data_IF_476105713402
#
_entry.id   IF_476105713402
#
_cell.length_a   1.000
_cell.length_b   1.000
_cell.length_c   1.000
_cell.angle_alpha   90.00
_cell.angle_beta   90.00
_cell.angle_gamma   90.00
#
_symmetry.space_group_name_H-M   'P 1'
#
loop_
_entity.id
_entity.type
_entity.pdbx_description
1 polymer ?
#
# COMPACT_ATOMS: atom_id res chain seq x y z
N UNK A 1 21.54 -19.83 -21.75
CA UNK A 1 20.24 -19.06 -20.94
C UNK A 1 19.51 -19.93 -19.81
N UNK A 2 20.10 -19.58 -18.52
CA UNK A 2 19.23 -20.77 -17.52
C UNK A 2 18.16 -19.63 -17.01
N UNK A 3 17.32 -20.45 -16.09
CA UNK A 3 16.35 -20.27 -15.12
C UNK A 3 16.54 -20.44 -13.95
N UNK A 4 16.54 -19.50 -13.16
CA UNK A 4 16.31 -19.18 -11.52
C UNK A 4 15.50 -18.89 -10.60
N UNK A 5 15.26 -19.84 -9.63
CA UNK A 5 14.04 -19.15 -8.81
C UNK A 5 14.31 -18.74 -7.31
N UNK A 6 14.18 -17.69 -6.87
CA UNK A 6 14.73 -17.12 -5.61
C UNK A 6 14.12 -17.86 -4.65
N UNK A 7 14.88 -18.05 -3.27
CA UNK A 7 14.06 -18.74 -2.29
C UNK A 7 13.44 -17.90 -1.46
N UNK A 8 12.97 -16.69 -1.67
CA UNK A 8 12.71 -16.22 -0.38
C UNK A 8 11.09 -15.55 -0.95
N UNK A 9 10.95 -15.32 -2.28
CA UNK A 9 9.47 -14.67 -3.26
C UNK A 9 9.72 -15.84 -4.38
N UNK A 10 10.02 -16.62 -4.60
CA UNK A 10 9.63 -17.70 -5.44
C UNK A 10 9.64 -17.16 -7.11
N UNK A 11 9.70 -16.24 -7.18
CA UNK A 11 10.08 -15.05 -8.58
C UNK A 11 11.00 -16.33 -9.54
N UNK A 12 10.65 -16.45 -10.87
CA UNK A 12 11.16 -17.26 -11.90
C UNK A 12 11.55 -15.71 -12.84
N UNK A 13 13.05 -16.04 -12.92
CA UNK A 13 14.07 -15.39 -13.84
C UNK A 13 14.85 -15.54 -14.80
N UNK A 14 15.10 -15.26 -15.97
CA UNK A 14 16.16 -15.61 -17.15
C UNK A 14 17.16 -15.50 -16.51
N UNK A 15 18.58 -15.62 -16.80
CA UNK A 15 19.56 -15.14 -16.64
C UNK A 15 20.45 -15.27 -17.46
N UNK A 16 21.76 -14.55 -18.32
CA UNK A 16 22.72 -15.27 -19.30
C UNK A 16 24.12 -15.89 -18.31
N UNK A 17 24.65 -16.88 -18.67
CA UNK A 17 25.70 -17.47 -18.10
C UNK A 17 26.34 -16.43 -18.02
N UNK A 18 26.65 -15.17 -19.27
CA UNK A 18 28.45 -14.39 -18.76
C UNK A 18 27.79 -13.68 -17.47
N UNK A 19 26.41 -12.87 -17.14
CA UNK A 19 26.23 -12.31 -15.92
C UNK A 19 26.42 -12.71 -14.55
N UNK A 20 26.76 -13.86 -14.27
CA UNK A 20 27.40 -14.91 -12.82
C UNK A 20 28.41 -15.17 -12.80
N UNK A 21 29.29 -15.47 -14.17
CA UNK A 21 31.03 -15.52 -13.83
C UNK A 21 31.43 -14.46 -13.41
N UNK A 22 30.52 -12.71 -13.38
CA UNK A 22 31.51 -11.57 -12.95
C UNK A 22 31.42 -11.82 -11.00
N UNK A 23 30.72 -12.61 -10.97
CA UNK A 23 30.13 -12.71 -8.95
C UNK A 23 29.83 -13.61 -8.79
N UNK A 24 30.83 -15.02 -9.06
CA UNK A 24 30.26 -16.34 -8.79
C UNK A 24 29.03 -16.79 -8.31
N UNK A 25 28.19 -16.54 -9.22
CA UNK A 25 26.68 -16.57 -8.66
C UNK A 25 26.13 -15.71 -8.33
N UNK A 26 26.41 -14.84 -7.73
CA UNK A 26 25.99 -13.62 -5.86
C UNK A 26 24.85 -13.00 -7.34
N UNK A 27 23.36 -12.88 -7.05
CA UNK A 27 22.61 -12.24 -7.49
C UNK A 27 21.55 -11.83 -6.56
N UNK A 28 21.11 -10.98 -6.75
CA UNK A 28 20.18 -10.15 -5.83
C UNK A 28 18.95 -10.40 -6.59
N UNK A 29 17.25 -10.84 -6.03
CA UNK A 29 16.23 -11.02 -6.68
C UNK A 29 15.69 -9.45 -7.09
N UNK A 30 15.26 -9.43 -8.28
CA UNK A 30 14.29 -8.17 -8.85
C UNK A 30 13.28 -7.79 -8.19
N UNK A 31 12.39 -8.55 -7.54
CA UNK A 31 11.30 -8.19 -6.81
C UNK A 31 11.38 -8.42 -5.67
N UNK A 32 12.55 -8.91 -4.62
CA UNK A 32 12.39 -8.69 -3.25
C UNK A 32 13.33 -8.43 -2.88
N UNK A 33 14.65 -8.29 -3.64
CA UNK A 33 15.67 -7.84 -3.58
C UNK A 33 16.65 -8.59 -2.15
N UNK A 34 16.41 -10.16 -2.10
CA UNK A 34 17.27 -10.88 -1.20
C UNK A 34 18.65 -11.25 -2.37
N UNK A 35 19.64 -11.26 -1.43
CA UNK A 35 20.69 -12.00 -1.94
C UNK A 35 21.02 -13.38 -1.68
N UNK A 36 21.04 -14.07 -2.99
CA UNK A 36 21.19 -15.86 -2.81
C UNK A 36 21.99 -15.60 -4.48
N UNK A 37 22.61 -16.88 -3.89
CA UNK A 37 23.46 -17.82 -5.35
C UNK A 37 22.61 -18.41 -6.28
N UNK A 38 22.33 -17.87 -7.98
CA UNK A 38 21.62 -18.40 -9.09
C UNK A 38 22.02 -19.76 -9.07
N UNK A 39 23.19 -20.47 -8.84
CA UNK A 39 23.68 -21.82 -9.27
C UNK A 39 22.90 -22.49 -8.78
N UNK A 40 22.77 -22.03 -7.28
CA UNK A 40 21.83 -22.93 -6.31
C UNK A 40 20.24 -23.54 -6.32
N UNK A 41 20.45 -22.58 -7.05
CA UNK A 41 18.35 -22.58 -7.30
C UNK A 41 18.15 -22.45 -8.58
N UNK A 42 18.67 -22.95 -9.64
CA UNK A 42 18.11 -23.81 -10.96
C UNK A 42 17.16 -24.20 -10.86
N UNK A 43 16.17 -23.78 -12.37
CA UNK A 43 15.15 -24.58 -12.09
C UNK A 43 15.29 -25.08 -13.66
N UNK A 44 15.44 -26.47 -14.12
CA UNK A 44 15.35 -27.15 -15.04
C UNK A 44 14.03 -27.43 -15.58
N UNK A 45 14.00 -26.87 -16.52
CA UNK A 45 12.73 -26.31 -17.58
C UNK A 45 12.81 -27.66 -18.18
N UNK A 46 12.11 -29.15 -17.82
CA UNK A 46 11.87 -30.11 -18.87
C UNK A 46 11.04 -28.93 -19.97
N UNK A 47 11.40 -29.58 -21.36
CA UNK A 47 11.17 -29.01 -22.76
C UNK A 47 9.98 -29.86 -22.76
N UNK A 48 9.09 -30.23 -22.37
CA UNK A 48 7.88 -31.17 -22.58
C UNK A 48 7.47 -30.67 -23.82
N UNK A 49 7.93 -30.77 -25.18
CA UNK A 49 8.03 -30.07 -26.46
C UNK A 49 8.97 -30.48 -27.42
N UNK A 50 8.96 -32.49 -27.42
CA UNK A 50 9.77 -32.79 -28.40
C UNK A 50 7.97 -33.73 -29.02
N UNK A 51 6.98 -33.01 -29.16
CA UNK A 51 6.15 -33.28 -30.18
C UNK A 51 6.98 -33.20 -31.05
N UNK A 52 6.88 -34.42 -31.99
CA UNK A 52 7.27 -34.16 -33.57
C UNK A 52 7.03 -33.22 -34.01
N UNK A 53 8.04 -32.62 -35.11
CA UNK A 53 7.61 -31.57 -36.29
C UNK A 53 7.59 -32.99 -37.05
N UNK A 54 6.03 -33.07 -37.48
CA UNK A 54 5.48 -33.59 -38.44
C UNK A 54 5.25 -32.43 -39.42
N UNK A 55 6.63 -32.81 -40.82
CA UNK A 55 6.42 -31.52 -41.78
C UNK A 55 5.04 -31.37 -41.88
N UNK A 56 4.45 -30.00 -42.67
CA UNK A 56 3.02 -29.29 -42.98
C UNK A 56 2.75 -30.26 -43.96
N UNK A 57 1.62 -31.27 -44.15
CA UNK A 57 1.12 -31.70 -45.80
C UNK A 57 1.04 -30.52 -46.53
N UNK A 58 1.11 -31.16 -47.76
CA UNK A 58 0.81 -29.89 -48.80
C UNK A 58 -0.40 -29.24 -48.51
N UNK A 59 -0.52 -28.60 -49.23
CA UNK A 59 -2.17 -27.42 -49.52
C UNK A 59 -2.79 -28.53 -50.60
N UNK A 60 -3.99 -28.98 -49.45
CA UNK A 60 -4.89 -29.89 -50.62
C UNK A 60 -5.85 -29.21 -51.24
N UNK A 61 -5.77 -28.58 -52.74
CA UNK A 61 -6.67 -27.85 -52.83
C UNK A 61 -8.32 -27.40 -52.25
N UNK A 62 -8.09 -26.15 -52.19
CA UNK A 62 -9.88 -26.11 -51.64
C UNK A 62 -10.91 -26.04 -52.92
N UNK A 63 -11.71 -26.76 -52.85
CA UNK A 63 -12.98 -26.91 -53.51
C UNK A 63 -13.29 -25.42 -53.37
N UNK A 64 -13.37 -25.39 -54.35
CA UNK A 64 -14.04 -23.47 -54.95
C UNK A 64 -15.18 -23.85 -54.91
N UNK A 65 -16.46 -23.38 -53.50
CA UNK A 65 -17.42 -23.61 -53.50
C UNK A 65 -18.11 -22.23 -54.18
N UNK A 66 -18.30 -22.74 -55.72
CA UNK A 66 -18.76 -21.89 -56.36
C UNK A 66 -20.42 -21.31 -55.56
N UNK A 67 -20.82 -20.52 -55.67
CA UNK A 67 -22.33 -19.82 -54.97
C UNK A 67 -23.25 -20.11 -55.77
N UNK A 68 -23.67 -20.93 -55.07
CA UNK A 68 -25.00 -21.62 -55.45
C UNK A 68 -26.45 -20.61 -55.21
N UNK A 69 -26.79 -20.04 -56.29
CA UNK A 69 -28.08 -18.92 -55.55
C UNK A 69 -29.05 -19.68 -55.09
N UNK A 70 -29.28 -20.18 -53.54
CA UNK A 70 -30.14 -20.90 -53.16
C UNK A 70 -31.51 -20.08 -54.06
N UNK A 71 -32.92 -20.43 -54.64
CA UNK A 71 -34.11 -20.36 -54.61
C UNK A 71 -35.43 -20.35 -53.35
N UNK A 72 -35.47 -19.25 -53.04
CA UNK A 72 -36.71 -19.47 -51.90
C UNK A 72 -36.08 -19.03 -50.57
N UNK A 73 -36.10 -17.93 -49.92
CA UNK A 73 -36.34 -17.17 -48.84
C UNK A 73 -36.93 -15.75 -49.48
N UNK A 74 -37.70 -15.51 -49.33
CA UNK A 74 -38.63 -14.59 -49.74
C UNK A 74 -39.06 -14.22 -48.33
N UNK A 75 -38.30 -13.10 -47.87
CA UNK A 75 -39.22 -12.45 -46.69
C UNK A 75 -38.83 -11.42 -46.83
N UNK A 76 -40.59 -10.78 -47.35
CA UNK A 76 -40.36 -9.27 -47.49
C UNK A 76 -40.59 -8.73 -45.96
N UNK A 77 -39.40 -7.39 -46.32
CA UNK A 77 -39.07 -6.76 -45.06
C UNK A 77 -40.32 -5.55 -45.51
N UNK A 78 -40.74 -5.43 -44.64
CA UNK A 78 -41.38 -3.93 -43.65
C UNK A 78 -40.90 -3.03 -43.80
N UNK A 79 -41.76 -2.47 -44.64
CA UNK A 79 -40.75 -0.68 -45.03
C UNK A 79 -40.86 -0.19 -43.53
N UNK A 80 -39.25 -0.20 -43.11
CA UNK A 80 -39.19 0.89 -41.93
C UNK A 80 -40.23 2.40 -42.08
N UNK A 81 -41.05 2.60 -41.34
CA UNK A 81 -41.55 3.89 -41.28
C UNK A 81 -39.99 4.94 -40.89
N UNK A 82 -40.13 6.07 -42.17
CA UNK A 82 -39.24 7.41 -41.58
C UNK A 82 -38.61 7.41 -40.07
N UNK A 83 -37.56 7.57 -39.23
CA UNK A 83 -36.89 7.66 -38.47
C UNK A 83 -36.94 9.45 -38.12
N UNK A 84 -37.33 10.07 -36.83
CA UNK A 84 -38.01 11.40 -36.81
C UNK A 84 -36.46 11.58 -36.70
N UNK A 85 -36.36 13.04 -37.11
CA UNK A 85 -35.07 13.53 -37.43
C UNK A 85 -34.14 14.07 -36.46
N UNK A 86 -32.75 13.51 -36.86
CA UNK A 86 -31.90 13.38 -35.42
C UNK A 86 -31.97 15.26 -34.49
N UNK A 87 -32.18 14.69 -33.63
CA UNK A 87 -31.84 16.51 -32.90
C UNK A 87 -30.61 16.67 -33.31
N UNK A 88 -30.18 17.94 -33.51
CA UNK A 88 -28.93 18.58 -33.85
C UNK A 88 -27.97 18.01 -32.85
N UNK A 89 -26.72 17.99 -32.75
CA UNK A 89 -26.09 17.48 -32.37
C UNK A 89 -25.81 19.00 -31.44
N UNK A 90 -25.57 18.83 -29.60
CA UNK A 90 -25.46 19.96 -28.87
C UNK A 90 -23.87 20.16 -29.08
N UNK A 91 -23.77 21.96 -29.39
CA UNK A 91 -22.81 22.70 -29.84
C UNK A 91 -21.90 21.91 -29.12
N UNK A 92 -20.73 20.98 -29.84
CA UNK A 92 -19.77 20.94 -29.51
C UNK A 92 -18.51 22.30 -28.91
N UNK A 93 -18.07 22.81 -27.67
CA UNK A 93 -17.09 23.87 -27.40
C UNK A 93 -16.47 23.91 -28.68
N UNK A 94 -16.46 25.48 -28.97
CA UNK A 94 -15.84 25.73 -30.36
C UNK A 94 -14.36 25.91 -30.38
N UNK A 95 -13.84 25.72 -31.38
CA UNK A 95 -12.32 25.12 -31.00
C UNK A 95 -11.68 26.77 -30.93
N UNK A 96 -12.12 27.46 -30.43
CA UNK A 96 -11.63 28.86 -30.19
C UNK A 96 -11.43 29.30 -28.89
N UNK A 97 -11.33 28.23 -27.59
CA UNK A 97 -11.69 28.61 -26.58
C UNK A 97 -10.08 27.57 -25.88
N UNK A 98 -9.15 27.06 -26.66
CA UNK A 98 -7.78 27.06 -26.33
C UNK A 98 -6.71 27.62 -25.82
N UNK A 99 -6.38 27.26 -24.38
CA UNK A 99 -5.17 27.94 -23.90
C UNK A 99 -4.56 27.37 -24.90
N UNK A 100 -3.10 28.45 -25.08
CA UNK A 100 -2.20 28.45 -25.23
C UNK A 100 -1.23 27.43 -24.28
N UNK A 101 -0.92 26.51 -24.63
CA UNK A 101 -0.13 26.05 -23.65
C UNK A 101 1.32 26.40 -23.40
N UNK A 102 1.90 27.31 -23.97
CA UNK A 102 2.85 28.24 -23.73
C UNK A 102 3.02 29.48 -23.06
N UNK A 103 1.61 29.82 -23.21
CA UNK A 103 1.64 31.07 -22.41
C UNK A 103 1.56 30.66 -21.26
N UNK A 104 1.79 31.68 -19.57
CA UNK A 104 2.03 31.45 -18.64
C UNK A 104 0.46 31.97 -18.07
N UNK A 105 -0.26 31.12 -17.13
CA UNK A 105 -1.53 31.08 -16.60
C UNK A 105 -2.04 32.37 -16.50
N UNK A 106 -2.72 33.09 -17.30
CA UNK A 106 -3.20 34.22 -16.87
C UNK A 106 -5.15 33.99 -16.61
N UNK A 107 -4.41 34.29 -14.89
CA UNK A 107 -5.39 34.97 -14.67
C UNK A 107 -6.73 35.20 -15.21
N UNK A 108 -7.64 34.90 -15.69
CA UNK A 108 -9.43 35.53 -16.41
C UNK A 108 -9.35 36.78 -15.47
N UNK A 109 -9.13 38.30 -16.05
CA UNK A 109 -9.50 39.10 -15.13
C UNK A 109 -11.57 38.79 -15.23
N UNK A 110 -12.14 38.07 -14.51
CA UNK A 110 -13.72 38.46 -14.77
C UNK A 110 -13.56 39.85 -15.42
N UNK A 111 -14.25 40.32 -16.46
CA UNK A 111 -15.14 41.09 -17.43
C UNK A 111 -16.01 41.16 -16.41
N UNK A 112 -15.68 42.52 -15.22
CA UNK A 112 -17.51 43.06 -15.16
C UNK A 112 -18.18 44.20 -15.95
N UNK A 113 -19.26 43.87 -15.82
CA UNK A 113 -19.96 44.68 -16.55
C UNK A 113 -19.87 45.89 -16.63
N UNK A 114 -19.27 46.68 -16.88
CA UNK A 114 -19.70 48.16 -16.25
C UNK A 114 -20.94 48.92 -16.66
N UNK A 115 -21.09 49.42 -15.28
CA UNK A 115 -22.48 49.96 -15.22
C UNK A 115 -21.76 51.22 -14.30
N UNK A 116 -21.79 52.45 -14.69
CA UNK A 116 -21.09 54.03 -14.73
C UNK A 116 -21.58 54.14 -13.03
N UNK A 117 -20.86 54.66 -12.36
CA UNK A 117 -21.97 55.51 -11.27
C UNK A 117 -20.40 56.03 -10.80
N UNK A 118 -20.08 57.43 -10.86
CA UNK A 118 -19.06 58.57 -10.48
C UNK A 118 -18.73 58.68 -8.99
N UNK A 119 -17.85 58.12 -8.92
CA UNK A 119 -17.15 59.00 -7.17
C UNK A 119 -15.70 59.39 -7.37
N UNK A 120 -15.10 60.46 -7.37
CA UNK A 120 -13.85 61.17 -7.29
C UNK A 120 -13.49 60.43 -6.24
N UNK A 121 -12.16 59.80 -5.52
CA UNK A 121 -11.87 59.72 -4.14
C UNK A 121 -10.14 59.53 -4.37
N UNK A 122 -9.12 60.00 -4.88
CA UNK A 122 -7.88 59.97 -3.95
C UNK A 122 -7.44 58.60 -3.62
N UNK A 123 -6.56 58.69 -4.35
CA UNK A 123 -5.44 57.68 -4.24
C UNK A 123 -4.75 57.82 -2.93
N UNK A 124 -4.06 57.12 -2.55
CA UNK A 124 -2.97 57.30 -1.44
C UNK A 124 -2.11 55.82 -2.60
N UNK A 125 -0.43 56.47 -2.91
CA UNK A 125 0.60 55.82 -3.42
C UNK A 125 1.31 55.18 -2.10
N UNK A 126 1.13 53.70 -2.22
CA UNK A 126 2.53 53.14 -1.51
C UNK A 126 3.28 52.15 -2.58
N UNK A 127 4.77 52.67 -2.87
CA UNK A 127 5.82 52.41 -2.43
C UNK A 127 6.10 50.83 -3.38
N UNK A 128 7.01 50.96 -4.58
CA UNK A 128 7.71 49.73 -5.11
C UNK A 128 8.17 49.01 -3.68
N UNK A 129 8.14 48.14 -3.15
CA UNK A 129 8.51 47.42 -2.43
C UNK A 129 9.37 46.26 -3.06
N UNK A 130 10.30 45.97 -3.77
CA UNK A 130 10.82 44.40 -4.04
C UNK A 130 10.58 43.93 -3.01
N UNK A 131 10.25 42.44 -3.13
CA UNK A 131 10.22 41.64 -1.86
C UNK A 131 10.41 39.91 -2.85
N UNK A 132 11.56 39.58 -2.42
CA UNK A 132 12.50 38.78 -2.39
C UNK A 132 11.72 37.31 -2.88
N UNK A 133 11.66 36.59 -3.92
CA UNK A 133 11.23 35.13 -3.94
C UNK A 133 12.08 34.37 -2.78
N UNK A 134 11.61 34.39 -2.15
CA UNK A 134 11.83 32.94 -1.58
C UNK A 134 11.96 32.06 -1.78
N UNK A 135 13.35 30.82 -2.26
CA UNK A 135 13.95 29.36 -2.49
C UNK A 135 13.21 28.74 -1.57
N UNK A 136 12.20 27.55 -2.31
CA UNK A 136 11.75 26.47 -2.09
C UNK A 136 12.69 25.66 -1.20
N UNK A 137 12.37 24.70 -0.03
CA UNK A 137 13.58 23.96 0.79
C UNK A 137 13.84 22.74 -0.37
N UNK A 138 14.85 22.84 -0.19
CA UNK A 138 15.99 21.71 -1.02
C UNK A 138 15.92 20.34 -0.30
N UNK A 139 15.55 19.52 -1.01
CA UNK A 139 15.32 18.39 -0.69
C UNK A 139 16.48 17.97 0.19
N UNK A 140 16.00 16.84 1.30
CA UNK A 140 16.88 16.16 2.60
C UNK A 140 17.67 15.19 1.37
N UNK A 141 19.01 15.79 0.89
CA UNK A 141 20.27 15.04 0.41
C UNK A 141 21.24 14.71 2.10
N UNK A 142 21.34 13.25 2.20
CA UNK A 142 22.31 12.84 3.27
C UNK A 142 23.21 13.42 3.19
N UNK A 143 23.30 14.30 4.41
CA UNK A 143 25.13 14.74 4.44
C UNK A 143 26.06 13.53 4.65
N UNK A 144 26.74 13.16 4.03
CA UNK A 144 28.36 12.40 3.86
C UNK A 144 29.34 13.59 4.77
N UNK A 145 29.22 13.65 6.33
CA UNK A 145 30.03 14.38 7.13
C UNK A 145 31.39 14.42 6.11
N UNK A 146 32.18 15.16 5.49
CA UNK A 146 33.27 15.24 5.10
C UNK A 146 34.07 16.39 6.14
N UNK A 147 35.36 15.87 6.41
CA UNK A 147 36.15 16.89 7.61
C UNK A 147 37.10 17.55 6.77
N UNK A 148 37.18 18.59 7.07
CA UNK A 148 38.10 19.63 6.12
C UNK A 148 39.75 19.02 6.38
N UNK A 149 40.39 19.20 5.47
CA UNK A 149 41.97 18.77 5.48
C UNK A 149 42.88 19.78 5.14
N UNK A 150 43.36 20.61 6.12
CA UNK A 150 44.05 21.90 5.56
C UNK A 150 45.19 21.27 4.60
N UNK A 151 45.52 22.12 3.63
CA UNK A 151 46.31 22.45 2.65
C UNK A 151 47.56 22.50 3.30
N UNK A 152 48.84 22.32 3.42
CA UNK A 152 50.08 22.42 3.61
C UNK A 152 50.85 21.98 2.45
N UNK A 153 52.11 22.65 1.99
CA UNK A 153 53.05 22.18 1.03
C UNK A 153 54.08 21.19 1.13
N UNK A 154 54.51 20.54 0.49
CA UNK A 154 55.80 20.27 -0.52
C UNK A 154 56.46 18.97 0.42
N UNK A 155 56.94 17.92 -0.23
CA UNK A 155 58.41 16.88 0.21
C UNK A 155 58.49 15.69 0.19
N UNK A 156 58.68 15.27 -1.18
CA UNK A 156 59.56 14.10 -1.49
C UNK A 156 58.86 12.66 -1.21
N UNK A 157 58.99 11.74 -2.22
CA UNK A 157 58.83 10.36 -1.75
C UNK A 157 59.84 9.32 -0.83
N UNK A 158 59.16 9.01 0.14
CA UNK A 158 59.90 7.46 0.55
C UNK A 158 58.99 6.19 1.21
N UNK A 159 59.43 5.15 0.02
CA UNK A 159 59.30 3.93 0.83
C UNK A 159 58.74 3.54 2.00
N UNK A 160 57.41 2.65 2.15
CA UNK A 160 57.09 1.04 2.62
C UNK A 160 56.93 1.32 4.43
N UNK A 161 55.55 1.14 4.54
CA UNK A 161 55.34 -0.01 5.46
C UNK A 161 53.80 -0.31 6.24
N UNK A 162 53.97 -1.08 5.62
CA UNK A 162 52.79 -2.31 6.79
C UNK A 162 51.38 -2.20 6.61
N UNK A 163 50.27 -2.99 6.59
CA UNK A 163 49.40 -2.83 6.92
C UNK A 163 48.87 -3.11 8.42
N UNK A 164 47.34 -2.12 8.56
CA UNK A 164 46.71 -2.85 10.03
C UNK A 164 45.60 -2.77 9.52
N UNK A 165 45.00 -4.05 9.78
CA UNK A 165 43.87 -4.25 9.79
C UNK A 165 42.37 -3.53 10.26
N UNK A 166 41.21 -3.53 9.92
CA UNK A 166 39.98 -2.65 10.79
C UNK A 166 39.29 -3.81 11.68
N UNK A 167 39.27 -3.23 12.86
CA UNK A 167 38.60 -3.75 13.96
C UNK A 167 37.23 -4.70 14.25
N UNK A 168 36.35 -5.30 14.23
CA UNK A 168 35.47 -5.55 14.22
C UNK A 168 34.89 -4.90 15.97
N UNK A 169 33.82 -3.98 15.21
CA UNK A 169 32.61 -3.73 16.61
C UNK A 169 31.61 -3.97 16.04
N UNK A 170 31.04 -5.34 16.28
CA UNK A 170 29.73 -6.14 16.51
C UNK A 170 29.61 -6.70 17.86
N UNK A 171 28.21 -6.18 18.75
CA UNK A 171 28.24 -6.52 19.86
C UNK A 171 27.28 -7.87 19.57
N UNK A 172 28.35 -8.75 20.23
CA UNK A 172 28.08 -9.91 20.56
C UNK A 172 27.26 -10.35 21.73
N UNK A 173 26.12 -10.74 21.99
CA UNK A 173 25.54 -10.68 23.12
C UNK A 173 26.13 -12.64 23.38
N UNK A 174 26.33 -12.26 24.50
CA UNK A 174 27.30 -13.67 25.70
C UNK A 174 25.65 -14.11 25.86
N UNK A 175 25.23 -15.30 25.43
CA UNK A 175 24.20 -16.19 25.99
C UNK A 175 25.01 -17.22 26.99
N UNK A 176 24.90 -17.05 28.45
CA UNK A 176 25.93 -18.32 29.36
C UNK A 176 24.50 -19.15 29.40
N UNK A 177 24.30 -20.42 28.85
CA UNK A 177 23.78 -21.86 29.42
C UNK A 177 23.81 -21.62 31.03
N UNK A 178 22.85 -22.13 31.69
CA UNK A 178 22.58 -22.69 33.21
C UNK A 178 23.59 -23.95 33.29
N UNK A 179 23.92 -24.09 34.34
CA UNK A 179 24.61 -25.30 34.89
C UNK A 179 23.55 -26.44 34.70
N UNK A 180 24.00 -27.81 34.00
CA UNK A 180 23.10 -28.85 34.53
C UNK A 180 22.77 -29.42 36.08
N UNK A 181 21.72 -29.54 36.23
CA UNK A 181 21.09 -29.92 37.77
C UNK A 181 21.83 -31.04 37.78
N UNK A 182 23.39 -31.24 39.17
CA UNK A 182 22.84 -32.59 39.74
C UNK A 182 22.19 -33.05 40.47
N UNK A 183 22.17 -34.36 40.13
CA UNK A 183 21.32 -35.58 40.87
C UNK A 183 21.78 -36.09 41.61
N UNK A 184 22.14 -35.31 42.91
CA UNK A 184 21.81 -35.76 43.89
C UNK A 184 21.24 -35.83 45.11
N UNK A 185 21.00 -37.33 45.09
CA UNK A 185 20.06 -38.52 46.27
C UNK A 185 19.41 -37.74 47.45
N UNK A 186 18.32 -38.21 47.86
CA UNK A 186 17.58 -37.52 48.77
C UNK A 186 18.12 -37.93 50.56
N UNK A 187 18.68 -37.15 50.97
CA UNK A 187 19.07 -36.71 52.32
C UNK A 187 18.04 -37.50 53.15
N UNK A 188 18.42 -38.29 53.84
CA UNK A 188 18.38 -39.55 54.61
C UNK A 188 18.00 -38.08 56.33
N UNK A 189 16.84 -38.29 57.05
CA UNK A 189 16.80 -37.46 57.87
C UNK A 189 17.46 -39.04 59.07
N UNK A 190 18.50 -37.77 59.83
CA UNK A 190 19.29 -38.90 61.04
C UNK A 190 18.27 -39.28 62.57
N UNK A 191 18.72 -40.39 62.31
CA UNK A 191 17.85 -41.09 63.72
C UNK A 191 18.17 -40.04 64.62
N UNK A 192 16.91 -40.38 65.95
CA UNK A 192 17.38 -40.33 67.26
C UNK A 192 17.19 -42.09 67.39
N UNK A 193 18.45 -42.38 67.94
CA UNK A 193 18.01 -43.74 68.32
C UNK A 193 19.47 -44.05 69.47
N UNK A 194 18.80 -43.92 71.14
CA UNK A 194 19.97 -44.27 72.38
C UNK A 194 19.02 -44.58 73.15
N UNK A 195 19.63 -45.73 73.58
CA UNK A 195 18.48 -47.16 74.20
C UNK A 195 18.43 -47.63 75.46
N UNK A 196 17.15 -48.06 75.48
CA UNK A 196 17.27 -49.31 76.47
C UNK A 196 17.50 -48.88 78.04
N UNK A 197 16.11 -49.48 78.54
CA UNK A 197 16.31 -50.34 79.54
C UNK A 197 14.65 -50.74 80.04
N UNK A 198 13.76 -51.76 79.44
CA UNK A 198 12.58 -52.38 79.69
C UNK A 198 13.03 -53.44 80.65
N UNK A 199 12.68 -53.23 82.10
CA UNK A 199 12.56 -54.11 83.01
C UNK A 199 11.69 -54.87 82.71
N UNK A 200 12.60 -56.55 82.80
CA UNK A 200 11.26 -57.80 82.15
C UNK A 200 10.41 -58.29 83.40
N UNK A 201 9.22 -57.99 83.26
CA UNK A 201 8.49 -59.01 83.84
C UNK A 201 7.08 -59.32 83.18
N UNK A 202 7.62 -60.45 83.43
CA UNK A 202 6.20 -61.42 83.11
C UNK A 202 4.91 -61.46 82.01
N UNK A 203 4.62 -61.66 81.24
CA UNK A 203 3.47 -62.31 80.15
C UNK A 203 2.43 -63.04 80.84
N UNK A 204 1.30 -62.60 81.20
CA UNK A 204 -0.02 -63.73 80.67
C UNK A 204 -0.61 -63.63 79.53
N UNK A 205 -0.53 -64.71 78.77
CA UNK A 205 -1.80 -64.64 77.83
C UNK A 205 -2.84 -64.57 77.60
N UNK A 206 -3.41 -64.51 76.15
CA UNK A 206 -4.29 -63.50 75.99
C UNK A 206 -6.08 -63.54 76.46
N UNK A 207 -6.67 -62.54 76.56
CA UNK A 207 -8.22 -62.48 77.02
C UNK A 207 -8.51 -61.92 75.33
N UNK A 208 -9.24 -62.55 74.85
CA UNK A 208 -9.75 -62.12 73.61
C UNK A 208 -10.11 -60.94 73.43
N UNK A 209 -10.18 -59.42 73.23
CA UNK A 209 -11.62 -58.53 73.04
C UNK A 209 -12.14 -58.35 71.68
N UNK A 210 -13.33 -58.65 71.16
CA UNK A 210 -14.31 -58.78 70.00
C UNK A 210 -13.18 -57.59 69.45
N UNK A 211 -13.97 -58.59 67.64
CA UNK A 211 -13.38 -57.38 66.64
C UNK A 211 -14.18 -56.38 66.36
N UNK A 212 -13.32 -55.44 66.92
CA UNK A 212 -14.36 -53.88 66.40
C UNK A 212 -14.76 -54.20 64.79
N UNK A 213 -15.56 -53.94 64.43
CA UNK A 213 -16.13 -53.15 63.35
C UNK A 213 -15.37 -52.76 62.07
N UNK A 214 -15.57 -52.81 61.38
CA UNK A 214 -14.86 -52.51 59.93
C UNK A 214 -15.01 -50.82 59.82
N UNK A 215 -14.44 -49.58 60.80
CA UNK A 215 -14.18 -48.61 61.02
C UNK A 215 -13.14 -47.79 59.48
N UNK A 216 -14.40 -47.82 58.65
CA UNK A 216 -13.89 -48.00 57.09
C UNK A 216 -13.20 -45.90 57.21
N UNK A 217 -11.95 -45.91 57.07
CA UNK A 217 -11.33 -44.05 57.03
C UNK A 217 -12.00 -43.67 56.37
N UNK A 218 -12.62 -42.34 56.94
CA UNK A 218 -13.23 -41.48 56.81
C UNK A 218 -12.50 -41.10 55.77
N UNK A 219 -12.61 -40.79 54.73
CA UNK A 219 -12.09 -39.70 53.48
C UNK A 219 -11.58 -38.43 53.68
N UNK A 220 -10.16 -38.00 53.93
CA UNK A 220 -9.83 -36.69 54.05
C UNK A 220 -11.38 -35.79 53.92
N UNK A 221 -11.28 -34.85 54.84
CA UNK A 221 -12.39 -33.98 54.71
C UNK A 221 -12.08 -33.10 54.05
N UNK A 222 -12.38 -32.76 52.68
CA UNK A 222 -11.92 -31.75 51.90
C UNK A 222 -12.29 -30.20 52.55
N UNK A 223 -11.26 -29.60 53.19
CA UNK A 223 -11.36 -28.39 53.66
C UNK A 223 -12.89 -27.56 53.13
N UNK A 224 -13.62 -27.08 53.68
CA UNK A 224 -14.65 -26.84 53.43
C UNK A 224 -14.75 -25.09 52.92
N UNK A 225 -14.20 -24.88 51.71
CA UNK A 225 -13.34 -23.77 51.45
C UNK A 225 -14.32 -22.14 51.53
N UNK A 226 -15.80 -22.78 51.81
CA UNK A 226 -17.14 -22.05 51.87
C UNK A 226 -16.52 -21.51 53.25
N UNK A 227 -16.46 -22.33 53.93
CA UNK A 227 -16.53 -22.28 55.57
C UNK A 227 -15.06 -21.00 55.84
N UNK A 228 -13.94 -21.96 54.80
CA UNK A 228 -12.63 -21.12 55.77
C UNK A 228 -12.81 -19.45 54.82
N UNK A 229 -13.75 -19.34 53.74
CA UNK A 229 -13.67 -17.94 53.19
C UNK A 229 -14.60 -17.15 54.14
N UNK A 230 -15.49 -17.64 54.67
CA UNK A 230 -16.16 -17.13 55.77
C UNK A 230 -15.73 -16.37 57.05
N UNK A 231 -14.78 -17.34 57.18
CA UNK A 231 -13.99 -17.02 58.77
C UNK A 231 -12.86 -16.23 58.17
N UNK A 232 -11.99 -15.89 57.30
CA UNK A 232 -11.07 -15.55 57.34
C UNK A 232 -10.48 -14.87 55.67
N UNK A 233 -11.79 -15.55 54.42
CA UNK A 233 -12.08 -14.38 53.73
C UNK A 233 -12.20 -12.82 54.26
N UNK A 234 -11.60 -11.98 53.24
CA UNK A 234 -12.07 -10.33 53.37
C UNK A 234 -12.83 -10.13 53.04
N UNK A 235 -14.20 -9.11 54.16
CA UNK A 235 -15.30 -9.51 54.05
C UNK A 235 -15.56 -8.54 52.70
N UNK A 236 -16.11 -9.52 51.47
CA UNK A 236 -16.48 -8.47 50.55
C UNK A 236 -16.96 -6.92 50.43
N UNK A 237 -16.53 -6.12 50.64
CA UNK A 237 -16.83 -4.60 50.55
C UNK A 237 -17.89 -4.66 49.43
N UNK A 238 -19.08 -5.01 49.51
CA UNK A 238 -20.12 -4.30 48.50
C UNK A 238 -20.24 -3.47 48.63
N UNK A 239 -19.58 -3.07 47.05
CA UNK A 239 -19.53 -1.55 46.28
C UNK A 239 -21.30 -1.10 46.85
N UNK A 240 -21.69 0.03 47.14
CA UNK A 240 -22.99 0.26 47.11
C UNK A 240 -23.47 0.04 45.72
N UNK A 241 -24.81 -0.31 45.33
CA UNK A 241 -25.72 -0.45 43.88
C UNK A 241 -25.49 0.87 42.95
N UNK A 242 -25.21 1.58 44.02
CA UNK A 242 -25.58 3.30 43.24
C UNK A 242 -23.95 2.85 42.70
N UNK A 243 -23.14 3.45 43.10
CA UNK A 243 -21.33 3.38 42.58
C UNK A 243 -21.37 2.28 41.73
N UNK A 244 -21.86 1.12 41.56
CA UNK A 244 -21.47 0.13 40.69
C UNK A 244 -22.58 0.94 39.48
N UNK A 245 -23.44 1.24 38.98
CA UNK A 245 -24.27 1.95 38.56
C UNK A 245 -23.62 3.03 38.14
N UNK A 246 -22.88 3.70 38.77
CA UNK A 246 -22.62 5.14 38.59
C UNK A 246 -21.05 4.80 37.64
N UNK A 247 -20.49 3.89 37.83
CA UNK A 247 -18.83 3.22 37.53
C UNK A 247 -19.48 2.12 36.25
N UNK A 248 -20.48 1.70 35.95
CA UNK A 248 -21.13 1.64 34.44
C UNK A 248 -21.72 2.37 33.81
N UNK A 249 -21.98 3.44 34.06
CA UNK A 249 -22.56 4.65 33.60
C UNK A 249 -21.23 5.09 32.56
N UNK A 250 -20.45 5.28 33.37
CA UNK A 250 -19.13 6.13 33.46
C UNK A 250 -18.31 5.24 31.91
N UNK A 251 -18.43 3.86 32.49
CA UNK A 251 -17.61 3.39 31.26
C UNK A 251 -18.23 3.16 30.18
N UNK A 252 -19.92 3.19 30.31
CA UNK A 252 -20.27 3.40 28.77
C UNK A 252 -20.33 4.32 28.52
N UNK A 253 -19.92 5.63 29.28
CA UNK A 253 -19.97 7.12 28.17
C UNK A 253 -18.09 7.45 28.08
N UNK A 254 -17.38 6.94 28.45
CA UNK A 254 -16.21 6.55 28.69
C UNK A 254 -15.80 5.77 26.85
N UNK A 255 -16.69 4.58 26.59
CA UNK A 255 -16.52 3.54 25.57
C UNK A 255 -16.89 4.19 24.20
N UNK A 256 -18.13 5.39 24.36
CA UNK A 256 -18.93 6.29 23.43
C UNK A 256 -18.07 7.21 23.08
N UNK A 257 -17.41 7.61 23.97
CA UNK A 257 -16.27 8.81 23.69
C UNK A 257 -15.07 8.63 23.06
N UNK A 258 -14.69 6.93 23.28
CA UNK A 258 -13.80 6.72 22.50
C UNK A 258 -13.79 6.09 20.78
N UNK A 259 -15.48 5.68 20.97
CA UNK A 259 -15.95 5.19 20.09
C UNK A 259 -16.23 6.39 18.63
N UNK A 260 -16.48 7.83 19.41
CA UNK A 260 -16.68 8.67 18.74
C UNK A 260 -15.19 9.14 17.91
N UNK A 261 -14.69 9.37 19.35
CA UNK A 261 -12.98 9.64 18.81
C UNK A 261 -12.46 8.78 17.63
N UNK A 262 -12.59 7.26 17.79
CA UNK A 262 -11.93 6.22 16.66
C UNK A 262 -12.70 6.46 15.36
N UNK A 263 -14.42 6.81 15.38
CA UNK A 263 -14.99 7.02 14.09
C UNK A 263 -14.11 8.52 13.78
N UNK A 264 -13.95 9.56 14.16
CA UNK A 264 -13.56 10.89 13.75
C UNK A 264 -12.10 10.89 13.58
N UNK A 265 -11.43 9.68 13.82
CA UNK A 265 -9.57 10.02 13.63
C UNK A 265 -9.10 8.78 11.89
N UNK A 266 -10.28 7.63 12.55
CA UNK A 266 -10.25 6.72 11.47
C UNK A 266 -11.62 6.96 10.34
N UNK A 267 -12.27 7.75 9.99
CA UNK A 267 -13.39 8.24 9.00
C UNK A 267 -12.55 8.15 7.50
N UNK A 268 -11.49 7.97 7.05
CA UNK A 268 -10.55 7.62 6.19
C UNK A 268 -11.05 5.88 5.68
N UNK A 269 -10.06 5.18 6.50
CA UNK A 269 -10.11 4.08 6.98
C UNK A 269 -11.26 3.36 6.87
N UNK A 270 -12.00 3.98 7.71
CA UNK A 270 -13.89 3.35 7.89
C UNK A 270 -14.66 3.27 6.56
N UNK A 271 -14.49 4.76 5.85
CA UNK A 271 -15.23 5.30 4.60
C UNK A 271 -14.88 4.28 3.45
N UNK A 272 -13.48 4.04 3.48
CA UNK A 272 -12.71 2.64 2.55
C UNK A 272 -13.53 1.48 2.55
N UNK A 273 -13.42 1.14 4.18
CA UNK A 273 -13.52 -0.51 4.40
C UNK A 273 -15.04 -0.70 3.91
N UNK A 274 -16.04 0.06 4.25
CA UNK A 274 -17.60 0.14 4.36
C UNK A 274 -18.00 1.71 2.89
N UNK A 275 -18.16 1.46 2.16
CA UNK A 275 -18.51 2.20 1.15
C UNK A 275 -20.00 2.88 1.34
N UNK A 276 -21.09 1.73 2.32
CA UNK A 276 -22.13 2.50 2.58
C UNK A 276 -22.16 2.93 3.49
N UNK A 277 -21.23 3.18 4.57
CA UNK A 277 -21.32 4.11 5.41
C UNK A 277 -20.85 5.28 5.52
N UNK A 278 -20.39 6.00 3.68
CA UNK A 278 -19.52 6.92 3.31
C UNK A 278 -20.76 8.03 3.48
N UNK A 279 -21.73 7.93 3.22
CA UNK A 279 -23.10 9.25 2.91
C UNK A 279 -23.47 9.69 4.35
N UNK A 280 -23.67 8.55 5.34
CA UNK A 280 -23.54 9.12 6.67
C UNK A 280 -22.97 10.01 7.05
N UNK A 281 -21.42 9.23 7.04
CA UNK A 281 -20.50 9.83 7.57
C UNK A 281 -20.45 11.31 6.94
N UNK A 282 -20.36 11.56 5.44
CA UNK A 282 -20.16 12.69 5.16
C UNK A 282 -21.21 13.67 5.70
N UNK A 283 -22.31 13.29 6.04
CA UNK A 283 -23.49 14.22 6.44
C UNK A 283 -23.40 14.66 7.31
N UNK A 284 -22.61 13.80 8.45
CA UNK A 284 -22.28 14.24 10.01
C UNK A 284 -21.22 14.79 10.11
N UNK A 285 -20.26 14.63 9.20
CA UNK A 285 -19.07 15.78 8.84
C UNK A 285 -19.24 16.79 8.65
N UNK A 286 -20.66 16.89 7.76
CA UNK A 286 -20.32 18.43 6.93
C UNK A 286 -20.87 19.59 8.23
N UNK A 287 -21.53 18.62 8.92
CA UNK A 287 -22.18 19.55 10.34
C UNK A 287 -21.30 19.11 11.52
N UNK A 288 -20.34 18.58 11.71
CA UNK A 288 -19.08 19.05 11.95
C UNK A 288 -17.72 19.74 11.84
N UNK A 289 -17.49 20.20 10.45
CA UNK A 289 -16.80 21.19 9.84
C UNK A 289 -15.62 19.69 9.77
N UNK A 290 -16.06 18.48 9.57
CA UNK A 290 -15.37 17.76 8.66
C UNK A 290 -15.22 17.91 7.25
N UNK A 291 -14.04 17.03 6.75
CA UNK A 291 -14.22 16.28 5.46
C UNK A 291 -13.84 15.55 5.24
N UNK A 292 -14.39 14.26 4.52
CA UNK A 292 -14.32 12.58 4.33
C UNK A 292 -14.33 12.56 2.79
N UNK A 293 -12.91 12.91 2.43
CA UNK A 293 -11.79 12.87 1.35
C UNK A 293 -12.33 11.69 0.38
N UNK A 294 -12.17 11.13 -0.78
CA UNK A 294 -11.56 10.34 -1.14
C UNK A 294 -10.22 9.53 -1.31
N UNK A 295 -9.91 8.42 -0.70
CA UNK A 295 -8.86 8.15 -0.54
C UNK A 295 -7.77 7.96 -1.97
N UNK A 296 -6.24 8.13 -1.95
CA UNK A 296 -5.63 8.91 -2.48
C UNK A 296 -4.33 7.84 -2.86
N UNK A 297 -4.91 6.40 -3.37
CA UNK A 297 -3.89 5.24 -3.77
C UNK A 297 -3.04 5.20 -5.06
N UNK A 298 -2.21 6.22 -5.24
CA UNK A 298 -2.13 6.09 -6.84
C UNK A 298 -1.86 4.61 -7.86
N UNK A 299 -0.91 3.70 -6.71
CA UNK A 299 -0.56 2.25 -7.23
C UNK A 299 -1.62 2.15 -7.25
N UNK A 300 -2.66 2.09 -7.24
CA UNK A 300 -3.99 1.06 -8.12
C UNK A 300 -4.60 2.37 -8.89
N UNK A 301 -3.95 3.36 -9.71
CA UNK A 301 -4.58 4.06 -11.34
C UNK A 301 -3.81 3.23 -12.05
N UNK A 302 -4.16 2.71 -12.79
CA UNK A 302 -2.88 2.27 -13.80
C UNK A 302 -3.46 3.38 -15.12
N UNK A 303 -2.66 3.27 -16.24
CA UNK A 303 -2.60 3.76 -17.34
C UNK A 303 -2.80 2.24 -18.44
N UNK A 304 -3.56 1.68 -19.12
CA UNK A 304 -3.94 0.45 -19.94
C UNK A 304 -3.38 0.95 -21.16
N UNK A 305 -3.70 2.00 -22.02
CA UNK A 305 -3.11 2.34 -23.32
C UNK A 305 -3.46 4.02 -22.74
N UNK A 306 -1.92 4.55 -24.14
CA UNK A 306 -1.22 6.21 -24.12
C UNK A 306 -1.82 5.93 -25.55
N UNK A 307 -1.45 6.78 -26.32
CA UNK A 307 -1.15 7.24 -28.11
C UNK A 307 -1.06 9.17 -28.03
N UNK A 308 -0.09 9.27 -28.78
CA UNK A 308 0.00 10.61 -28.59
C UNK A 308 0.29 11.06 -29.87
N UNK A 309 -1.40 11.58 -30.82
CA UNK A 309 -1.35 11.76 -32.06
C UNK A 309 -1.43 13.14 -32.15
N UNK A 310 -0.44 13.80 -33.96
CA UNK A 310 -0.44 15.02 -34.00
C UNK A 310 -1.87 15.50 -35.49
N UNK A 311 -2.20 16.19 -34.60
CA UNK A 311 -3.41 16.43 -35.60
C UNK A 311 -3.65 16.80 -37.11
N UNK A 312 -4.25 15.81 -38.26
CA UNK A 312 -3.96 16.10 -38.92
C UNK A 312 -4.30 17.64 -40.13
N UNK A 313 -3.30 18.29 -40.43
CA UNK A 313 -3.42 19.89 -41.13
C UNK A 313 -3.64 20.81 -40.09
N UNK A 314 -2.88 20.54 -39.35
CA UNK A 314 -2.77 21.84 -38.03
C UNK A 314 -1.14 21.10 -37.73
N UNK A 315 0.21 21.39 -37.74
CA UNK A 315 1.30 21.47 -37.09
C UNK A 315 1.34 22.05 -36.04
N UNK A 316 1.88 20.64 -34.86
CA UNK A 316 2.27 22.04 -33.63
C UNK A 316 0.67 21.33 -32.78
N UNK A 317 -0.44 20.80 -33.28
CA UNK A 317 -1.72 20.49 -32.27
C UNK A 317 -1.49 18.92 -32.26
N UNK A 318 -1.66 18.89 -30.64
CA UNK A 318 -1.38 17.08 -30.39
C UNK A 318 -2.93 16.60 -29.82
N UNK A 319 -3.18 15.40 -29.93
CA UNK A 319 -4.02 14.80 -29.08
C UNK A 319 -3.34 13.57 -28.34
N UNK A 320 -3.77 13.85 -27.24
CA UNK A 320 -3.48 12.72 -26.37
C UNK A 320 -4.54 11.70 -25.71
N UNK A 321 -4.73 10.90 -26.57
CA UNK A 321 -5.75 9.61 -25.54
C UNK A 321 -5.18 9.12 -25.17
N UNK A 322 -5.87 8.21 -24.02
CA UNK A 322 -5.31 7.58 -22.85
C UNK A 322 -6.49 7.04 -22.48
N UNK A 323 -6.04 5.69 -21.23
CA UNK A 323 -7.41 5.22 -20.82
C UNK A 323 -6.68 4.84 -19.89
N UNK A 324 -7.19 5.06 -18.46
CA UNK A 324 -7.06 5.43 -16.95
C UNK A 324 -7.99 4.51 -16.41
N UNK A 325 -7.34 3.25 -15.64
CA UNK A 325 -8.50 2.84 -14.92
C UNK A 325 -7.98 2.49 -13.22
N UNK A 326 -9.09 2.45 -12.72
CA UNK A 326 -9.11 2.43 -10.80
C UNK A 326 -8.99 0.71 -10.89
N UNK A 327 -7.89 0.42 -10.61
CA UNK A 327 -8.32 -0.79 -10.10
C UNK A 327 -8.35 -1.49 -8.75
N UNK A 328 -8.80 -0.12 -8.07
CA UNK A 328 -9.19 -0.27 -6.27
C UNK A 328 -10.50 -1.03 -6.22
N UNK A 329 -10.84 -1.19 -5.35
CA UNK A 329 -12.13 -2.28 -5.20
C UNK A 329 -13.38 -0.89 -4.06
N UNK A 330 -12.47 0.08 -4.25
CA UNK A 330 -13.22 1.02 -3.50
C UNK A 330 -12.74 2.84 -4.58
N UNK A 331 -13.49 4.09 -4.47
CA UNK A 331 -13.43 4.94 -5.22
C UNK A 331 -12.97 5.18 -4.67
N UNK A 332 -12.04 6.48 -5.50
CA UNK A 332 -10.87 7.09 -5.04
C UNK A 332 -10.84 8.28 -5.59
N UNK A 333 -10.13 9.35 -4.99
CA UNK A 333 -10.06 10.82 -5.59
C UNK A 333 -9.70 10.90 -6.88
N UNK A 334 -9.61 11.94 -8.04
CA UNK A 334 -9.21 11.84 -9.89
C UNK A 334 -7.99 12.08 -8.99
N UNK A 335 -7.12 11.63 -10.19
CA UNK A 335 -5.33 11.79 -9.67
C UNK A 335 -4.90 13.72 -10.57
N UNK A 336 -4.02 13.42 -10.16
CA UNK A 336 -3.03 14.53 -11.13
C UNK A 336 -2.66 13.84 -12.45
N UNK A 337 -2.39 14.36 -13.55
CA UNK A 337 -1.38 13.68 -14.34
C UNK A 337 -0.33 14.54 -15.01
N UNK A 338 0.30 13.61 -15.14
CA UNK A 338 1.95 14.33 -15.53
C UNK A 338 1.93 14.19 -16.88
N UNK A 339 1.98 15.09 -17.80
CA UNK A 339 2.68 14.80 -18.64
C UNK A 339 3.78 15.35 -19.41
N UNK A 340 4.65 14.67 -19.75
CA UNK A 340 6.32 14.83 -20.13
C UNK A 340 6.44 14.66 -21.88
N UNK A 341 7.14 15.48 -22.73
CA UNK A 341 7.21 15.15 -23.84
C UNK A 341 8.65 15.33 -24.08
N UNK A 342 8.65 14.21 -24.99
CA UNK A 342 10.48 13.58 -25.03
C UNK A 342 11.05 13.51 -26.34
N UNK A 343 12.14 13.87 -26.62
CA UNK A 343 12.75 13.65 -27.78
C UNK A 343 13.21 12.41 -28.44
N UNK A 344 14.08 12.85 -29.57
CA UNK A 344 14.47 11.01 -30.39
C UNK A 344 15.34 10.21 -28.88
N UNK A 345 16.01 11.11 -28.71
CA UNK A 345 17.10 10.29 -26.90
C UNK A 345 16.18 10.47 -26.12
N UNK A 346 14.77 10.53 -25.67
CA UNK A 346 14.00 9.90 -24.46
C UNK A 346 14.51 11.17 -23.43
N UNK A 347 14.71 12.23 -23.85
CA UNK A 347 15.26 13.62 -23.07
C UNK A 347 13.93 14.54 -23.05
N UNK A 348 13.33 14.51 -21.63
CA UNK A 348 12.47 15.36 -21.55
C UNK A 348 12.29 16.59 -21.68
N UNK A 349 11.41 17.30 -23.49
CA UNK A 349 11.38 18.60 -23.49
C UNK A 349 10.69 19.93 -22.97
N UNK A 350 9.87 19.54 -22.19
CA UNK A 350 8.84 19.78 -21.79
C UNK A 350 7.23 18.87 -20.71
N UNK A 351 7.82 19.42 -19.81
CA UNK A 351 6.51 18.74 -18.26
C UNK A 351 5.80 19.40 -18.01
N UNK A 352 4.18 19.28 -17.99
CA UNK A 352 3.39 20.02 -17.30
C UNK A 352 2.40 19.36 -16.58
N UNK A 353 1.80 19.45 -15.47
CA UNK A 353 0.84 18.90 -14.35
C UNK A 353 -0.61 19.39 -15.05
N UNK A 354 -1.27 18.79 -15.52
CA UNK A 354 -2.66 18.52 -15.88
C UNK A 354 -3.50 18.45 -14.56
N UNK A 355 -4.17 19.25 -13.59
CA UNK A 355 -5.59 18.59 -12.65
C UNK A 355 -6.45 18.08 -13.17
N UNK A 356 -6.78 17.16 -12.66
CA UNK A 356 -8.10 16.69 -12.93
C UNK A 356 -9.55 17.40 -13.49
N UNK A 357 -9.33 18.36 -13.34
CA UNK A 357 -10.62 19.75 -14.01
C UNK A 357 -10.66 19.92 -15.67
N UNK A 358 -9.13 19.84 -15.50
CA UNK A 358 -8.62 20.36 -17.19
C UNK A 358 -8.50 18.60 -18.51
N UNK A 359 -8.76 17.55 -18.01
CA UNK A 359 -8.68 16.45 -18.48
C UNK A 359 -10.03 15.85 -18.23
N UNK A 360 -10.42 15.59 -17.17
CA UNK A 360 -11.80 15.20 -16.64
C UNK A 360 -13.17 15.26 -18.05
N UNK A 361 -13.36 14.07 -18.52
CA UNK A 361 -14.21 13.96 -19.31
C UNK A 361 -15.69 14.85 -18.44
N UNK A 362 -16.41 15.55 -19.39
CA UNK A 362 -18.17 16.05 -18.53
C UNK A 362 -18.86 14.73 -18.28
N UNK A 363 -18.86 13.69 -18.87
CA UNK A 363 -19.50 12.79 -18.56
C UNK A 363 -19.36 11.95 -17.40
N UNK A 364 -18.35 12.16 -16.78
CA UNK A 364 -17.87 11.04 -15.66
C UNK A 364 -18.29 12.60 -14.07
N UNK A 365 -18.52 11.74 -13.10
CA UNK A 365 -18.80 12.49 -11.32
C UNK A 365 -17.25 12.84 -11.40
N UNK A 366 -17.59 14.27 -10.95
CA UNK A 366 -16.42 15.10 -10.01
C UNK A 366 -15.76 14.94 -9.07
N UNK A 367 -17.29 14.39 -8.45
CA UNK A 367 -16.56 13.53 -6.99
C UNK A 367 -15.65 12.46 -6.50
N UNK A 368 -15.49 11.77 -7.91
CA UNK A 368 -14.92 10.41 -7.85
C UNK A 368 -14.58 9.48 -8.57
N UNK A 369 -13.29 8.94 -9.08
CA UNK A 369 -13.11 8.02 -9.51
C UNK A 369 -13.56 6.55 -9.34
N UNK A 370 -14.61 6.05 -9.54
CA UNK A 370 -15.52 4.38 -9.48
C UNK A 370 -14.70 3.08 -8.85
N UNK A 371 -14.85 2.96 -8.10
CA UNK A 371 -14.21 1.62 -8.15
C UNK A 371 -14.13 0.65 -9.06
N UNK A 372 -13.30 0.17 -9.77
CA UNK A 372 -12.93 -0.87 -11.02
C UNK A 372 -13.70 -0.37 -11.71
N UNK A 373 -13.32 0.59 -12.18
CA UNK A 373 -13.92 1.41 -13.64
C UNK A 373 -13.03 2.10 -14.12
N UNK A 374 -13.01 2.08 -15.53
CA UNK A 374 -12.46 2.99 -16.41
C UNK A 374 -12.58 3.86 -17.38
N UNK A 375 -11.75 4.83 -17.78
CA UNK A 375 -12.46 5.91 -18.60
C UNK A 375 -11.07 6.24 -19.57
N UNK A 376 -12.00 6.60 -21.00
CA UNK A 376 -10.96 7.31 -21.45
C UNK A 376 -11.43 8.85 -21.43
N UNK A 377 -9.81 9.52 -21.66
CA UNK A 377 -9.60 10.76 -21.72
C UNK A 377 -8.80 10.95 -23.02
N UNK A 378 -9.34 12.28 -23.53
CA UNK A 378 -8.97 12.58 -24.95
C UNK A 378 -8.30 14.42 -24.35
N UNK A 379 -7.01 14.67 -24.75
CA UNK A 379 -6.82 16.01 -24.20
C UNK A 379 -6.50 16.55 -25.70
N UNK A 380 -6.90 17.19 -26.01
CA UNK A 380 -6.30 18.37 -27.30
C UNK A 380 -5.11 19.33 -26.54
N UNK A 381 -4.24 19.67 -27.09
CA UNK A 381 -3.15 20.45 -27.01
C UNK A 381 -2.82 21.30 -28.01
N UNK A 382 -2.37 22.13 -27.98
CA UNK A 382 -1.30 23.07 -28.75
C UNK A 382 0.17 23.31 -28.00
N UNK A 383 1.42 22.62 -29.11
CA UNK A 383 2.65 22.69 -28.56
C UNK A 383 3.74 23.02 -30.19
N UNK A 384 3.10 24.33 -30.43
CA UNK A 384 3.73 24.56 -31.94
C UNK A 384 5.39 24.93 -31.95
N UNK A 385 6.16 24.89 -30.87
CA UNK A 385 7.40 24.89 -30.96
C UNK A 385 7.80 23.92 -30.07
N UNK A 386 7.56 23.14 -30.36
CA UNK A 386 7.88 21.51 -29.86
C UNK A 386 7.58 20.41 -31.12
N UNK A 387 8.28 19.91 -31.65
CA UNK A 387 8.04 18.44 -32.60
C UNK A 387 8.53 17.16 -31.36
N UNK A 388 7.61 16.72 -30.22
CA UNK A 388 7.92 15.89 -29.61
C UNK A 388 7.97 14.28 -30.61
N UNK A 389 9.06 13.83 -30.51
CA UNK A 389 8.92 11.94 -31.04
C UNK A 389 8.63 11.22 -30.09
N UNK A 390 8.34 11.25 -28.92
CA UNK A 390 7.43 10.72 -27.59
C UNK A 390 7.31 11.24 -26.72
N UNK A 391 6.69 10.14 -25.66
CA UNK A 391 6.26 11.01 -24.44
C UNK A 391 6.23 10.50 -23.39
N UNK A 392 5.82 10.83 -21.88
CA UNK A 392 5.86 9.79 -20.87
C UNK A 392 4.01 10.46 -19.95
N UNK A 393 3.06 9.63 -19.64
CA UNK A 393 2.37 9.92 -19.02
C UNK A 393 2.11 9.56 -17.36
N UNK A 394 2.21 9.94 -16.65
CA UNK A 394 2.00 9.53 -14.92
C UNK A 394 0.83 10.18 -14.21
N UNK A 395 0.24 9.04 -13.33
CA UNK A 395 -0.77 9.66 -12.26
C UNK A 395 -0.45 9.87 -11.25
N UNK A 396 -0.80 10.92 -10.26
CA UNK A 396 0.27 10.71 -9.06
C UNK A 396 -1.19 12.16 -8.40
N UNK A 397 -1.03 12.37 -7.09
CA UNK A 397 -1.63 12.98 -6.15
C UNK A 397 -0.48 14.07 -5.29
N UNK A 398 -0.90 15.52 -5.64
CA UNK A 398 -0.11 16.47 -4.60
C UNK A 398 0.02 16.17 -3.24
#
# INVERSE_FOLDING_TARGET
MMITRCPACQTVFRLRPEQLHARGGEVRCGHCFHPFNALEHTVEVRDDGAATTAAPPPPAARPVYEARPDPLLDFDIPEVAPSPPIRAPLPEPGLDDYEDWLAPAHKPALRGTAMDDGQTGTAPAFDEGAAAAQPFPEVLRSARRGLPIDEDEGGTPARGRDLAAPGPFAPTISYTPPPPFDDDPATAIPGLSTPVRESARAAPEPASIPAHEDERPASPHEPDLARLDANYGRPRKETHPLVRALMVLLAASLSALLAAQATYLYRMELARALPGLRPVLSEACARFGCGVPYPRDAEHIAIEASDLQAEPGRPGYYLLQATLNNRADYPQQWPHLELTLTDAGDNPISRRVLPSTDWLPPSQPHEAFMARSAIELRIPFAAPALAPTGYRIYAFYP
#
